data_IF_206371630731
#
_entry.id   IF_206371630731
#
_cell.length_a   1.000
_cell.length_b   1.000
_cell.length_c   1.000
_cell.angle_alpha   90.00
_cell.angle_beta   90.00
_cell.angle_gamma   90.00
#
_symmetry.space_group_name_H-M   'P 1'
#
loop_
_entity.id
_entity.type
_entity.pdbx_description
1 polymer ?
#
# COMPACT_ATOMS: atom_id res chain seq x y z
N UNK A 1 -20.04 15.78 14.68
CA UNK A 1 -19.13 15.16 13.74
C UNK A 1 -18.45 14.06 14.06
N UNK A 2 -18.50 12.72 13.18
CA UNK A 2 -18.23 11.88 13.30
C UNK A 2 -16.39 11.75 13.42
N UNK A 3 -15.50 12.09 14.48
CA UNK A 3 -14.23 12.23 14.48
C UNK A 3 -13.80 10.97 12.87
N UNK A 4 -12.95 11.23 11.80
CA UNK A 4 -12.78 10.51 10.49
C UNK A 4 -11.69 9.46 11.58
N UNK A 5 -11.85 8.11 11.79
CA UNK A 5 -10.87 7.22 12.26
C UNK A 5 -9.33 7.00 11.44
N UNK A 6 -8.38 7.78 12.25
CA UNK A 6 -6.87 7.41 12.17
C UNK A 6 -6.44 6.39 12.96
N UNK A 7 -5.68 5.52 11.94
CA UNK A 7 -5.09 4.54 12.47
C UNK A 7 -3.94 4.81 13.13
N UNK A 8 -3.94 4.03 14.52
CA UNK A 8 -2.88 4.12 15.24
C UNK A 8 -1.19 3.83 14.80
N UNK A 9 -0.02 4.21 15.22
CA UNK A 9 0.99 4.28 14.60
C UNK A 9 1.52 2.59 14.38
N UNK A 10 1.19 2.01 15.71
CA UNK A 10 1.21 0.63 15.93
C UNK A 10 0.76 -0.40 14.06
N UNK A 11 -0.75 -0.19 14.08
CA UNK A 11 -1.87 -0.32 13.06
C UNK A 11 -0.63 -0.29 11.76
N UNK A 12 -0.25 1.25 11.51
CA UNK A 12 0.66 2.21 10.16
C UNK A 12 1.92 1.03 9.92
N UNK A 13 2.42 0.74 11.43
CA UNK A 13 3.81 -0.17 11.15
C UNK A 13 3.66 -1.59 10.93
N UNK A 14 2.89 -2.19 11.27
CA UNK A 14 1.85 -3.44 10.73
C UNK A 14 1.73 -3.98 9.77
N UNK A 15 0.83 -2.94 8.82
CA UNK A 15 0.62 -2.36 7.67
C UNK A 15 1.98 -2.36 6.36
N UNK A 16 2.66 -1.77 7.07
CA UNK A 16 3.95 -1.81 6.07
C UNK A 16 4.84 -2.78 6.45
N UNK A 17 5.20 -3.08 7.71
CA UNK A 17 5.45 -4.79 7.82
C UNK A 17 5.39 -5.83 7.12
N UNK A 18 3.89 -5.94 6.86
CA UNK A 18 3.16 -7.30 6.33
C UNK A 18 3.12 -6.76 5.28
N UNK A 19 2.77 -5.86 4.37
CA UNK A 19 2.42 -5.79 2.80
C UNK A 19 4.27 -6.18 2.18
N UNK A 20 4.94 -5.46 2.41
CA UNK A 20 6.67 -5.51 2.31
C UNK A 20 7.17 -7.15 3.15
N UNK A 21 6.37 -7.98 3.78
CA UNK A 21 7.11 -9.53 4.08
C UNK A 21 6.28 -10.12 3.09
N UNK A 22 5.14 -9.67 2.75
CA UNK A 22 4.30 -10.74 1.54
C UNK A 22 5.01 -10.11 0.32
N UNK A 23 5.70 -9.00 0.20
CA UNK A 23 6.03 -8.87 -1.35
C UNK A 23 7.16 -9.32 -1.49
N UNK A 24 7.95 -9.77 -0.21
CA UNK A 24 9.52 -10.55 -0.46
C UNK A 24 9.03 -12.51 -0.48
N UNK A 25 8.01 -12.39 0.25
CA UNK A 25 7.36 -14.10 0.53
C UNK A 25 7.10 -14.44 -1.31
N UNK A 26 6.53 -13.69 -1.55
CA UNK A 26 5.52 -14.13 -3.28
C UNK A 26 6.75 -14.35 -4.11
N UNK A 27 8.13 -13.99 -4.05
CA UNK A 27 9.20 -14.04 -4.68
C UNK A 27 8.95 -14.15 -6.38
N UNK A 28 8.02 -13.73 -7.16
CA UNK A 28 7.56 -14.15 -8.27
C UNK A 28 8.08 -12.49 -9.17
N UNK A 29 8.35 -11.72 -8.43
CA UNK A 29 8.49 -9.86 -9.06
C UNK A 29 9.88 -10.28 -8.53
N UNK A 30 10.94 -10.45 -9.20
CA UNK A 30 12.17 -10.01 -9.21
C UNK A 30 12.88 -8.56 -9.42
N UNK A 31 11.83 -7.78 -9.62
CA UNK A 31 12.17 -6.23 -9.81
C UNK A 31 11.58 -5.18 -8.95
N UNK A 32 10.60 -6.27 -7.82
CA UNK A 32 9.71 -5.67 -7.17
C UNK A 32 10.84 -5.10 -5.64
N UNK A 33 11.18 -3.87 -5.26
CA UNK A 33 12.14 -3.48 -4.36
C UNK A 33 11.41 -3.37 -2.80
N UNK A 34 10.30 -2.86 -3.03
CA UNK A 34 9.67 -2.87 -1.54
C UNK A 34 8.41 -2.26 -2.37
N UNK A 35 7.13 -2.29 -1.27
CA UNK A 35 5.99 -1.62 -1.26
C UNK A 35 5.87 -0.73 -0.07
N UNK A 36 6.11 0.35 -0.53
CA UNK A 36 5.70 1.83 0.64
C UNK A 36 4.32 2.26 0.47
N UNK A 37 4.07 2.18 2.26
CA UNK A 37 2.52 2.99 2.55
C UNK A 37 2.68 4.13 2.37
N UNK A 38 2.19 5.34 1.94
CA UNK A 38 1.89 6.62 2.21
C UNK A 38 0.28 6.85 3.12
N UNK A 39 0.54 7.06 4.64
CA UNK A 39 -0.79 7.70 5.10
C UNK A 39 -1.54 9.15 5.27
N UNK A 40 -2.47 8.99 4.67
CA UNK A 40 -2.97 10.77 4.71
C UNK A 40 -4.84 10.29 5.37
N UNK A 41 -5.20 10.50 6.74
CA UNK A 41 -6.10 10.48 7.39
C UNK A 41 -6.11 9.25 7.61
N UNK A 42 -7.67 8.47 7.44
CA UNK A 42 -7.64 7.06 7.83
C UNK A 42 -7.34 6.15 6.12
N UNK A 43 -6.63 6.94 4.99
CA UNK A 43 -6.28 6.00 3.92
C UNK A 43 -4.83 5.76 3.73
N UNK A 44 -4.37 4.35 3.79
CA UNK A 44 -3.24 4.16 3.32
C UNK A 44 -3.15 4.27 1.73
N UNK A 45 -2.21 4.62 1.24
CA UNK A 45 -1.63 4.71 -0.27
C UNK A 45 -0.61 3.74 -0.37
N UNK A 46 -0.72 2.66 -1.22
CA UNK A 46 0.43 1.37 -1.27
C UNK A 46 0.97 1.68 -2.84
N UNK A 47 2.30 1.95 -2.67
CA UNK A 47 3.08 1.91 -3.98
C UNK A 47 4.18 1.29 -3.86
N UNK A 48 3.80 0.26 -5.24
CA UNK A 48 5.58 -0.58 -5.48
C UNK A 48 6.39 0.18 -6.03
N UNK A 49 7.41 -0.20 -5.42
CA UNK A 49 9.05 0.80 -5.61
C UNK A 49 9.47 -0.70 -6.60
N UNK A 50 9.36 -0.47 -7.76
CA UNK A 50 10.37 -1.41 -9.27
C UNK A 50 11.29 -0.65 -9.97
N UNK A 51 12.31 -1.29 -9.48
CA UNK A 51 13.34 -1.09 -10.31
C UNK A 51 13.58 -1.55 -11.66
N UNK A 52 14.14 -0.48 -12.55
CA UNK A 52 13.33 -0.58 -14.12
C UNK A 52 14.77 0.29 -14.73
N UNK A 53 15.75 -0.88 -15.34
CA UNK A 53 16.88 0.12 -16.45
C UNK A 53 17.37 0.89 -15.52
N UNK A 54 17.81 0.48 -13.96
CA UNK A 54 18.50 1.47 -13.08
C UNK A 54 18.08 1.88 -12.23
N UNK A 55 16.73 2.50 -12.74
CA UNK A 55 15.92 3.77 -11.61
C UNK A 55 14.74 3.39 -11.17
N UNK A 56 14.48 3.77 -10.44
CA UNK A 56 13.27 3.29 -9.60
C UNK A 56 11.82 3.87 -9.86
N UNK A 57 11.25 2.95 -10.29
CA UNK A 57 9.57 3.52 -10.79
C UNK A 57 8.72 3.18 -9.66
N UNK A 58 7.79 4.10 -9.81
CA UNK A 58 6.74 3.71 -8.56
C UNK A 58 5.51 3.74 -9.05
N UNK A 59 5.02 2.91 -9.01
CA UNK A 59 3.65 2.30 -9.45
C UNK A 59 3.00 2.41 -8.44
N UNK A 60 1.02 3.25 -8.09
CA UNK A 60 0.76 2.95 -7.63
C UNK A 60 -0.07 1.40 -7.66
N UNK A 61 -0.56 1.13 -6.08
CA UNK A 61 -0.99 -0.11 -6.68
C UNK A 61 -2.83 -0.45 -6.06
N UNK A 62 -2.61 0.42 -5.22
CA UNK A 62 -4.44 0.64 -4.42
C UNK A 62 -4.13 1.60 -3.26
N UNK A 63 -5.08 1.78 -2.64
CA UNK A 63 -5.62 2.72 -1.61
C UNK A 63 -6.58 1.53 -0.34
N UNK A 64 -5.90 1.64 0.60
CA UNK A 64 -6.69 1.55 1.64
C UNK A 64 -7.54 2.31 2.59
N UNK A 65 -8.52 1.79 3.17
CA UNK A 65 -9.25 2.95 4.33
C UNK A 65 -9.33 2.13 5.15
N UNK A 66 -8.51 3.11 6.83
CA UNK A 66 -9.18 2.02 7.99
C UNK A 66 -10.77 2.56 8.60
N UNK A 67 -11.65 1.70 8.57
CA UNK A 67 -13.01 2.19 9.17
C UNK A 67 -13.47 2.21 10.48
N UNK A 68 -11.97 2.34 11.35
CA UNK A 68 -12.30 2.77 12.66
C UNK A 68 -12.17 1.18 13.78
N UNK A 69 -12.02 0.11 13.17
CA UNK A 69 -11.81 -1.31 13.55
C UNK A 69 -10.70 -1.90 12.70
N UNK A 70 -10.03 -2.76 13.45
CA UNK A 70 -8.32 -3.28 13.26
C UNK A 70 -8.72 -4.55 11.75
N UNK A 71 -10.11 -4.87 12.01
CA UNK A 71 -10.15 -5.69 11.06
C UNK A 71 -11.14 -5.24 9.69
N UNK A 72 -11.97 -3.92 9.60
CA UNK A 72 -12.43 -3.45 9.17
C UNK A 72 -11.66 -2.51 8.13
N UNK A 73 -11.81 -2.82 6.45
CA UNK A 73 -11.06 -2.10 5.81
C UNK A 73 -11.64 -1.34 4.63
N UNK A 74 -11.72 -0.64 4.21
CA UNK A 74 -12.02 -0.66 2.26
C UNK A 74 -10.33 -0.65 1.98
N UNK A 75 -11.20 -0.87 0.22
CA UNK A 75 -10.09 -1.32 -0.46
C UNK A 75 -10.52 -0.87 -2.17
N UNK A 76 -9.55 0.36 -2.64
CA UNK A 76 -9.71 0.39 -3.99
C UNK A 76 -8.26 0.23 -5.08
N UNK A 77 -8.37 -0.27 -6.37
CA UNK A 77 -7.03 -0.61 -7.05
C UNK A 77 -6.89 0.60 -7.87
N UNK A 78 -5.88 0.86 -7.93
CA UNK A 78 -5.21 1.91 -9.19
C UNK A 78 -5.66 1.20 -10.30
N UNK A 79 -6.57 1.16 -11.58
CA UNK A 79 -6.68 0.55 -12.63
C UNK A 79 -5.44 1.56 -13.45
N UNK A 80 -4.60 0.73 -14.02
CA UNK A 80 -3.77 1.11 -15.06
C UNK A 80 -4.80 1.22 -16.15
N UNK A 81 -4.79 2.61 -16.65
CA UNK A 81 -5.13 2.64 -18.05
C UNK A 81 -4.32 2.23 -18.63
N UNK A 82 -4.28 1.44 -19.15
CA UNK A 82 -3.87 0.80 -20.18
C UNK A 82 -4.49 0.61 -21.77
N UNK A 83 -4.82 1.66 -22.26
CA UNK A 83 -4.89 2.16 -23.83
C UNK A 83 -4.28 1.48 -24.57
N UNK A 84 -5.32 0.37 -25.11
CA UNK A 84 -4.97 -0.59 -26.26
C UNK A 84 -4.53 -0.11 -27.71
#
# INVERSE_FOLDING_TARGET
MIAMPVPPKRLKEEVDDTVDHHAFQLRSWPALAEVDTRWRGSFGYLTAIVEKEGEDVRIPLCRIEYLGDDNAWGFAMYLSATAA
#
